data_IF_864323087061
#
_entry.id   IF_864323087061
#
_cell.length_a   1.000
_cell.length_b   1.000
_cell.length_c   1.000
_cell.angle_alpha   90.00
_cell.angle_beta   90.00
_cell.angle_gamma   90.00
#
_symmetry.space_group_name_H-M   'P 1'
#
loop_
_entity.id
_entity.type
_entity.pdbx_description
1 polymer ?
#
# COMPACT_ATOMS: atom_id res chain seq x y z
N UNK A 1 13.82 25.81 12.05
CA UNK A 1 13.31 26.04 10.66
C UNK A 1 12.84 24.90 10.03
N UNK A 2 11.80 25.17 9.66
CA UNK A 2 10.23 24.45 9.90
C UNK A 2 10.60 23.32 8.48
N UNK A 3 10.15 22.01 8.87
CA UNK A 3 10.76 20.59 8.05
C UNK A 3 9.32 20.65 6.86
N UNK A 4 9.77 20.97 5.28
CA UNK A 4 8.81 20.75 4.91
C UNK A 4 9.29 19.48 3.93
N UNK A 5 8.35 18.14 4.59
CA UNK A 5 9.39 16.61 3.88
C UNK A 5 8.09 15.98 2.95
N UNK A 6 8.62 15.57 1.84
CA UNK A 6 7.80 14.92 1.25
C UNK A 6 7.03 13.65 1.45
N UNK A 7 6.90 13.39 3.07
CA UNK A 7 5.74 12.69 3.25
C UNK A 7 4.15 13.59 3.35
N UNK A 8 4.57 14.84 3.80
CA UNK A 8 3.51 15.64 4.13
C UNK A 8 1.88 15.90 3.45
N UNK A 9 2.21 15.33 1.78
CA UNK A 9 1.15 15.11 0.95
C UNK A 9 0.01 13.64 1.35
N UNK A 10 1.06 12.64 2.01
CA UNK A 10 -0.04 11.89 2.18
C UNK A 10 -0.65 11.80 3.13
N UNK A 11 -0.44 13.03 4.79
CA UNK A 11 -1.51 13.02 5.33
C UNK A 11 -2.36 14.41 5.17
N UNK A 12 -2.52 14.82 3.66
CA UNK A 12 -3.14 15.76 2.84
C UNK A 12 -3.98 15.15 2.20
N UNK A 13 -4.42 13.57 1.96
CA UNK A 13 -5.25 12.92 2.00
C UNK A 13 -5.86 12.18 2.41
N UNK A 14 -7.28 12.38 2.63
CA UNK A 14 -8.17 11.65 3.75
C UNK A 14 -8.50 10.24 3.41
N UNK A 15 -7.96 9.56 4.16
CA UNK A 15 -8.52 7.91 3.97
C UNK A 15 -9.81 7.83 4.06
N UNK A 16 -11.18 7.15 3.94
CA UNK A 16 -12.22 7.10 4.04
C UNK A 16 -12.55 7.22 5.30
N UNK A 17 -12.28 6.52 6.60
CA UNK A 17 -12.85 6.71 7.90
C UNK A 17 -12.47 8.10 8.60
N UNK A 18 -11.29 9.26 7.52
CA UNK A 18 -11.19 10.48 8.10
C UNK A 18 -12.19 11.06 7.67
N UNK A 19 -12.87 10.77 7.11
CA UNK A 19 -14.00 11.89 6.11
C UNK A 19 -15.03 12.13 7.13
N UNK A 20 -15.58 13.32 7.18
CA UNK A 20 -16.70 13.18 7.63
C UNK A 20 -17.98 12.52 7.11
N UNK A 21 -19.03 12.25 8.34
CA UNK A 21 -20.29 11.13 7.56
C UNK A 21 -20.90 11.61 6.31
N UNK A 22 -21.45 12.60 6.76
CA UNK A 22 -21.68 13.43 5.14
C UNK A 22 -20.33 13.75 3.77
N UNK A 23 -19.47 13.95 3.63
CA UNK A 23 -18.61 13.49 3.04
C UNK A 23 -18.19 11.74 2.67
N UNK A 24 -17.99 11.37 3.42
CA UNK A 24 -18.41 9.88 3.71
C UNK A 24 -19.16 8.98 2.74
N UNK A 25 -20.50 9.25 2.93
CA UNK A 25 -22.13 8.90 2.40
C UNK A 25 -21.72 9.42 0.98
N UNK A 26 -21.41 10.39 0.76
CA UNK A 26 -21.31 11.39 -0.91
C UNK A 26 -20.50 10.34 -1.64
N UNK A 27 -19.05 10.27 -1.37
CA UNK A 27 -18.44 9.45 -1.57
C UNK A 27 -18.68 7.86 -1.96
N UNK A 28 -19.21 7.51 -1.09
CA UNK A 28 -20.25 6.14 -1.08
C UNK A 28 -20.64 6.23 -2.16
N UNK A 29 -21.86 7.11 -2.64
CA UNK A 29 -22.88 7.14 -3.43
C UNK A 29 -22.24 7.38 -4.70
N UNK A 30 -21.54 8.44 -4.76
CA UNK A 30 -20.32 8.43 -5.84
C UNK A 30 -19.75 6.97 -6.35
N UNK A 31 -19.02 5.85 -5.79
CA UNK A 31 -18.63 4.92 -6.14
C UNK A 31 -19.63 3.67 -6.05
N UNK A 32 -20.85 4.33 -6.20
CA UNK A 32 -22.02 3.22 -6.41
C UNK A 32 -22.48 2.20 -5.27
N UNK A 33 -21.50 2.13 -4.48
CA UNK A 33 -22.19 1.25 -2.89
C UNK A 33 -23.18 1.87 -2.58
N UNK A 34 -24.06 3.55 -2.40
CA UNK A 34 -25.08 4.02 -2.24
C UNK A 34 -25.70 4.03 -3.40
N UNK A 35 -27.14 3.59 -3.57
CA UNK A 35 -28.08 3.81 -4.97
C UNK A 35 -28.43 5.22 -4.66
N UNK A 36 -28.32 6.05 -5.37
CA UNK A 36 -28.22 7.58 -6.08
C UNK A 36 -29.81 7.28 -5.74
N UNK A 37 -30.31 7.94 -4.57
CA UNK A 37 -31.92 9.00 -4.66
C UNK A 37 -32.03 9.09 -5.76
N UNK A 38 -32.85 9.12 -6.86
CA UNK A 38 -32.98 10.22 -8.12
C UNK A 38 -32.74 11.92 -8.19
N UNK A 39 -31.89 12.18 -9.08
CA UNK A 39 -31.98 13.44 -9.43
C UNK A 39 -32.95 14.33 -8.83
N UNK A 40 -33.31 14.94 -8.51
CA UNK A 40 -34.58 16.05 -7.87
C UNK A 40 -34.67 16.25 -5.99
N UNK A 41 -34.83 15.02 -5.34
CA UNK A 41 -34.53 15.32 -3.79
C UNK A 41 -33.60 15.73 -3.17
N UNK A 42 -33.89 17.04 -3.14
CA UNK A 42 -32.56 17.86 -1.99
C UNK A 42 -33.02 16.81 -0.46
N UNK A 43 -32.17 16.32 -0.05
CA UNK A 43 -31.83 15.46 0.99
C UNK A 43 -31.82 16.89 2.09
N UNK A 44 -33.36 17.01 2.57
CA UNK A 44 -33.69 17.74 4.26
C UNK A 44 -33.20 16.60 5.05
N UNK A 45 -32.95 16.67 6.09
CA UNK A 45 -32.66 15.77 7.42
C UNK A 45 -33.47 15.50 8.05
N UNK A 46 -34.73 14.65 7.01
CA UNK A 46 -35.90 14.10 7.21
C UNK A 46 -36.21 12.83 6.42
N UNK A 47 -35.38 12.52 5.78
CA UNK A 47 -35.68 11.40 4.70
C UNK A 47 -35.03 9.82 4.96
N UNK A 48 -33.45 9.82 5.28
CA UNK A 48 -33.49 8.24 6.38
C UNK A 48 -34.12 8.36 7.85
N UNK A 49 -35.12 7.18 7.84
CA UNK A 49 -35.25 6.71 9.49
C UNK A 49 -33.58 6.78 10.16
N UNK A 50 -33.56 7.20 10.91
CA UNK A 50 -31.89 7.38 11.57
C UNK A 50 -31.62 5.55 12.20
N UNK A 51 -32.28 4.47 12.15
CA UNK A 51 -32.06 3.30 11.74
C UNK A 51 -31.58 2.50 10.92
N UNK A 52 -31.60 3.16 9.74
CA UNK A 52 -31.25 2.89 8.30
C UNK A 52 -29.67 3.55 7.89
N UNK A 53 -29.65 4.54 8.38
CA UNK A 53 -28.74 5.37 9.16
C UNK A 53 -27.54 4.63 9.41
N UNK A 54 -27.66 3.98 10.77
CA UNK A 54 -27.36 3.19 11.39
C UNK A 54 -26.51 1.70 10.94
N UNK A 55 -27.93 1.30 10.79
CA UNK A 55 -27.76 -0.03 10.27
C UNK A 55 -26.97 -0.23 9.07
N UNK A 56 -27.06 0.61 7.86
CA UNK A 56 -25.82 1.05 7.25
C UNK A 56 -25.03 1.41 7.13
N UNK A 57 -24.12 2.57 8.52
CA UNK A 57 -23.09 2.63 9.17
C UNK A 57 -22.33 1.44 9.45
N UNK A 58 -23.56 0.17 10.73
CA UNK A 58 -22.77 -1.14 11.01
C UNK A 58 -22.29 -2.19 10.14
N UNK A 59 -23.20 -1.98 8.59
CA UNK A 59 -22.66 -2.80 7.67
C UNK A 59 -21.33 -2.38 7.02
N UNK A 60 -20.82 -1.24 6.81
CA UNK A 60 -19.53 -0.79 5.96
C UNK A 60 -18.17 -0.73 7.14
N UNK A 61 -18.92 -0.40 8.67
CA UNK A 61 -17.96 -0.44 9.51
C UNK A 61 -17.30 -2.71 9.63
N UNK A 62 -17.84 -2.83 8.78
CA UNK A 62 -17.00 -4.24 9.15
C UNK A 62 -16.48 -4.56 7.51
N UNK A 63 -15.91 -3.25 6.60
CA UNK A 63 -15.15 -3.33 5.39
C UNK A 63 -13.56 -3.11 5.79
N UNK A 64 -13.15 -3.79 5.00
CA UNK A 64 -11.35 -3.53 5.18
C UNK A 64 -11.29 -2.28 5.25
N UNK A 65 -11.43 -1.54 4.12
CA UNK A 65 -11.21 -0.21 3.57
C UNK A 65 -11.52 0.92 4.59
N UNK A 66 -12.48 0.34 5.74
CA UNK A 66 -13.20 1.21 6.94
C UNK A 66 -12.14 1.30 7.88
N UNK A 67 -10.92 0.85 7.94
CA UNK A 67 -10.27 0.46 9.11
C UNK A 67 -8.37 1.28 8.83
N UNK A 68 -8.04 1.60 10.12
CA UNK A 68 -6.68 1.99 9.72
C UNK A 68 -5.31 0.82 10.43
N UNK A 69 -6.59 0.11 11.36
CA UNK A 69 -5.55 -1.10 11.98
C UNK A 69 -4.81 -2.39 10.78
N UNK A 70 -3.65 -2.34 11.05
CA UNK A 70 -2.62 -2.82 10.14
C UNK A 70 -1.96 -4.10 10.70
N UNK A 71 -2.17 -5.30 10.52
CA UNK A 71 -1.13 -6.38 10.44
C UNK A 71 -0.42 -6.68 9.82
N UNK A 72 1.50 -7.04 10.44
CA UNK A 72 2.47 -6.59 9.81
C UNK A 72 2.80 -8.55 9.65
N UNK A 73 3.59 -8.50 8.57
CA UNK A 73 3.81 -10.18 8.59
C UNK A 73 5.07 -10.01 7.85
N UNK A 74 5.77 -11.18 7.98
CA UNK A 74 7.26 -11.32 7.39
C UNK A 74 7.22 -12.70 6.73
N UNK A 75 8.13 -12.90 5.62
CA UNK A 75 7.86 -14.48 5.03
C UNK A 75 9.31 -14.28 4.51
N UNK A 76 10.17 -15.09 5.01
CA UNK A 76 11.97 -15.28 4.75
C UNK A 76 12.27 -15.91 3.33
N UNK A 77 13.26 -15.35 3.35
CA UNK A 77 13.39 -15.85 1.61
C UNK A 77 13.39 -17.66 1.74
N UNK A 78 13.22 -17.60 0.39
CA UNK A 78 12.72 -19.20 0.30
C UNK A 78 14.45 -19.76 -0.35
N UNK A 79 14.36 -20.33 0.22
CA UNK A 79 15.31 -21.76 -0.65
C UNK A 79 14.94 -22.07 -2.05
N UNK A 80 15.96 -22.18 -3.20
CA UNK A 80 15.62 -22.22 -4.48
C UNK A 80 15.03 -23.36 -5.02
N UNK A 81 14.88 -25.04 -3.75
CA UNK A 81 14.50 -25.92 -4.22
C UNK A 81 13.06 -25.69 -3.11
N UNK A 82 13.12 -24.89 -2.55
CA UNK A 82 11.40 -25.06 -0.88
C UNK A 82 10.32 -25.41 -1.85
N UNK A 83 9.61 -26.27 -2.42
CA UNK A 83 8.07 -25.99 -2.72
C UNK A 83 7.22 -26.04 -1.62
N UNK A 84 7.54 -26.02 -0.07
CA UNK A 84 7.36 -26.64 1.02
C UNK A 84 6.54 -25.09 1.36
N UNK A 85 5.15 -24.84 1.99
CA UNK A 85 4.57 -23.95 2.40
C UNK A 85 5.26 -23.33 3.91
N UNK A 86 5.03 -22.00 4.02
CA UNK A 86 6.22 -21.33 4.42
C UNK A 86 5.32 -20.60 5.59
N UNK A 87 5.65 -20.48 6.89
CA UNK A 87 4.99 -19.50 7.87
C UNK A 87 5.45 -18.18 8.02
N UNK A 88 4.17 -17.32 7.82
CA UNK A 88 4.53 -15.87 7.80
C UNK A 88 4.56 -15.83 9.38
N UNK A 89 5.67 -15.00 9.95
CA UNK A 89 6.19 -14.19 11.22
C UNK A 89 5.41 -12.99 10.93
N UNK A 90 5.38 -12.71 12.78
CA UNK A 90 4.87 -11.36 12.70
C UNK A 90 6.50 -10.09 12.57
N UNK A 91 6.57 -9.10 11.84
CA UNK A 91 7.63 -8.35 11.60
C UNK A 91 8.62 -8.58 13.04
N UNK A 92 8.02 -7.66 13.78
CA UNK A 92 8.80 -7.53 15.63
C UNK A 92 9.13 -8.71 15.66
N UNK A 93 9.25 -10.11 15.31
CA UNK A 93 9.47 -11.39 16.35
C UNK A 93 10.59 -12.17 15.24
N UNK A 94 11.41 -11.57 14.53
CA UNK A 94 11.96 -11.97 13.54
C UNK A 94 13.48 -11.53 13.87
N UNK A 95 14.41 -11.88 13.51
CA UNK A 95 15.83 -11.42 14.14
C UNK A 95 16.43 -10.68 12.55
N UNK A 96 16.47 -9.51 13.05
CA UNK A 96 17.26 -8.36 12.00
C UNK A 96 18.64 -8.88 11.38
N UNK A 97 18.46 -8.49 10.16
CA UNK A 97 19.44 -8.84 9.57
C UNK A 97 20.57 -7.46 9.42
N UNK A 98 21.65 -7.86 10.65
CA UNK A 98 22.73 -7.07 10.32
C UNK A 98 23.76 -6.52 9.35
N UNK A 99 23.87 -7.56 8.28
CA UNK A 99 24.79 -7.41 7.64
C UNK A 99 23.89 -6.38 6.15
N UNK A 100 22.85 -6.52 6.66
CA UNK A 100 22.51 -5.40 5.36
C UNK A 100 22.65 -3.59 6.20
N UNK A 101 23.22 -3.07 7.20
CA UNK A 101 24.06 -1.99 7.56
C UNK A 101 24.56 -1.49 6.63
N UNK A 102 24.66 -0.69 5.91
CA UNK A 102 25.37 0.12 4.76
C UNK A 102 24.86 -0.73 3.69
N UNK A 103 24.59 -1.66 3.54
CA UNK A 103 24.44 -2.00 2.57
C UNK A 103 23.34 -1.45 1.17
N UNK A 104 23.10 -2.25 -0.07
CA UNK A 104 22.03 -1.94 -0.61
C UNK A 104 21.31 -2.84 -1.10
N UNK A 105 19.71 -2.70 -1.73
CA UNK A 105 18.98 -3.57 -1.40
C UNK A 105 18.28 -3.06 -2.32
N UNK A 106 17.21 -3.89 -3.19
CA UNK A 106 16.40 -4.19 -3.90
C UNK A 106 15.54 -4.19 -3.47
N UNK A 107 14.11 -3.37 -3.46
CA UNK A 107 12.62 -3.34 -3.13
C UNK A 107 11.81 -3.70 -4.55
N UNK A 108 10.50 -4.67 -4.52
CA UNK A 108 10.15 -5.07 -5.01
C UNK A 108 8.69 -5.42 -4.91
N UNK A 109 8.18 -4.73 -5.89
CA UNK A 109 6.21 -4.96 -5.33
C UNK A 109 6.15 -6.34 -5.92
N UNK A 110 5.33 -7.59 -4.58
CA UNK A 110 5.37 -8.52 -4.95
C UNK A 110 3.89 -8.97 -5.16
N UNK A 111 3.17 -8.42 -4.43
CA UNK A 111 1.55 -8.04 -4.65
C UNK A 111 0.74 -6.98 -4.04
N UNK A 112 -0.35 -6.53 -4.75
CA UNK A 112 -1.33 -5.91 -4.23
C UNK A 112 -2.40 -6.42 -4.49
N UNK A 113 -3.51 -7.10 -3.16
CA UNK A 113 -4.66 -7.10 -3.49
C UNK A 113 -5.93 -6.21 -3.11
N UNK A 114 -6.53 -6.29 -4.30
CA UNK A 114 -7.89 -5.44 -3.76
C UNK A 114 -9.19 -6.15 -2.81
N UNK A 115 -9.22 -6.63 -1.88
CA UNK A 115 -10.13 -7.59 -1.69
C UNK A 115 -11.52 -7.29 -1.69
N UNK A 116 -11.61 -5.97 -1.13
CA UNK A 116 -13.13 -5.52 -1.59
C UNK A 116 -12.36 -3.64 -1.14
N UNK A 117 -12.85 -2.99 -2.60
CA UNK A 117 -12.14 -1.37 -2.40
C UNK A 117 -13.48 -1.01 -2.39
N UNK A 118 -13.87 0.44 -1.94
CA UNK A 118 -15.02 1.18 -2.53
C UNK A 118 -15.40 1.05 -3.94
N UNK A 119 -16.99 0.46 -3.98
CA UNK A 119 -17.05 0.51 -5.84
C UNK A 119 -17.52 -1.17 -6.08
N UNK A 120 -17.66 -1.26 -7.18
CA UNK A 120 -18.23 -2.64 -7.62
C UNK A 120 -17.45 -2.71 -8.97
N UNK A 121 -16.68 -4.31 -9.03
CA UNK A 121 -15.83 -4.36 -10.32
C UNK A 121 -14.75 -4.11 -10.58
N UNK A 122 -14.46 -3.55 -11.62
CA UNK A 122 -12.62 -3.21 -11.77
C UNK A 122 -12.76 -1.81 -11.01
N UNK A 123 -11.42 -1.68 -10.45
CA UNK A 123 -10.89 -0.97 -10.09
C UNK A 123 -9.32 -0.26 -10.54
N UNK A 124 -9.04 1.19 -10.37
CA UNK A 124 -7.86 1.56 -10.67
C UNK A 124 -7.20 2.25 -9.59
N UNK A 125 -6.15 1.60 -8.76
CA UNK A 125 -5.53 1.54 -7.86
C UNK A 125 -4.11 2.23 -8.12
N UNK A 126 -3.74 3.63 -7.63
CA UNK A 126 -2.92 4.77 -7.41
C UNK A 126 -2.27 3.87 -6.33
N UNK A 127 -1.01 2.90 -6.40
CA UNK A 127 -0.37 2.46 -5.59
C UNK A 127 0.92 3.56 -5.60
N UNK A 128 1.02 4.10 -4.23
CA UNK A 128 2.79 5.41 -3.72
C UNK A 128 3.45 4.58 -2.72
N UNK A 129 4.55 4.79 -3.10
CA UNK A 129 5.07 3.78 -1.88
C UNK A 129 6.56 4.69 -1.90
N UNK A 130 6.90 5.62 -0.50
CA UNK A 130 8.26 6.23 -0.03
C UNK A 130 8.86 5.32 0.75
N UNK A 131 10.07 5.84 0.98
CA UNK A 131 11.26 5.64 1.75
C UNK A 131 12.03 6.08 1.42
N UNK A 132 12.43 6.21 3.03
CA UNK A 132 13.60 7.44 3.66
C UNK A 132 15.01 6.31 4.74
N UNK A 133 15.95 6.61 3.91
CA UNK A 133 17.06 6.31 4.86
C UNK A 133 17.28 7.79 5.92
N UNK A 134 17.90 7.79 6.64
CA UNK A 134 19.00 8.13 7.01
C UNK A 134 20.78 7.92 7.00
N UNK A 135 21.60 8.19 6.30
CA UNK A 135 22.52 8.47 5.98
C UNK A 135 23.41 9.57 7.07
N UNK A 136 24.87 8.82 7.24
CA UNK A 136 25.33 10.04 8.07
C UNK A 136 25.47 11.41 7.24
N UNK A 137 25.01 12.68 7.45
CA UNK A 137 24.93 13.85 7.17
C UNK A 137 23.79 14.15 5.79
N UNK A 138 22.61 12.78 5.10
CA UNK A 138 22.20 13.33 3.97
C UNK A 138 21.18 12.11 4.58
N UNK A 139 19.82 12.71 4.19
CA UNK A 139 18.49 11.96 3.80
C UNK A 139 18.53 11.65 3.02
N UNK A 140 18.02 10.18 2.42
CA UNK A 140 17.47 10.11 0.60
C UNK A 140 16.66 9.66 0.98
N UNK A 141 15.37 10.36 0.27
CA UNK A 141 14.32 10.43 0.33
C UNK A 141 13.95 9.72 -1.29
N UNK A 142 13.22 8.35 -1.19
CA UNK A 142 12.73 8.22 -2.69
C UNK A 142 11.12 7.68 -3.03
N UNK A 143 11.24 8.00 -4.07
CA UNK A 143 9.40 8.05 -4.24
C UNK A 143 9.16 7.02 -5.38
N UNK A 144 8.19 6.66 -5.46
CA UNK A 144 7.29 5.60 -6.40
C UNK A 144 6.01 5.75 -6.59
N UNK A 145 5.24 5.80 -7.90
CA UNK A 145 3.97 5.89 -7.55
C UNK A 145 3.72 5.06 -8.81
N UNK A 146 2.49 4.45 -8.87
CA UNK A 146 2.54 3.29 -10.34
C UNK A 146 0.94 2.76 -10.45
N UNK A 147 0.00 3.34 -11.39
CA UNK A 147 -1.55 2.84 -11.29
C UNK A 147 -1.74 1.41 -12.17
N UNK A 148 -2.51 0.63 -11.11
CA UNK A 148 -3.14 -0.92 -11.36
C UNK A 148 -4.31 -0.84 -11.54
N UNK A 149 -4.91 -2.10 -12.50
CA UNK A 149 -6.20 -1.87 -13.07
C UNK A 149 -6.57 -3.20 -11.93
N UNK A 150 -7.35 -3.48 -11.06
CA UNK A 150 -7.76 -4.72 -10.51
C UNK A 150 -9.39 -5.15 -10.52
N UNK A 151 -9.19 -6.29 -10.65
CA UNK A 151 -10.80 -6.26 -10.22
C UNK A 151 -11.20 -6.72 -8.57
N UNK A 152 -12.27 -6.38 -8.40
CA UNK A 152 -12.94 -6.88 -6.56
C UNK A 152 -12.86 -8.06 -6.43
N UNK A 153 -11.86 -8.57 -5.70
CA UNK A 153 -11.52 -10.02 -5.07
C UNK A 153 -10.19 -10.28 -5.46
N UNK A 154 -9.26 -9.74 -6.58
CA UNK A 154 -8.80 -10.03 -7.17
C UNK A 154 -7.37 -9.15 -6.78
N UNK A 155 -5.97 -9.74 -7.25
CA UNK A 155 -4.54 -8.91 -7.08
C UNK A 155 -4.10 -8.15 -8.47
N UNK A 156 -3.58 -7.42 -8.19
CA UNK A 156 -2.56 -6.99 -9.55
C UNK A 156 -2.06 -7.98 -10.11
N UNK A 157 -2.17 -8.02 -11.80
CA UNK A 157 -1.17 -8.69 -12.24
C UNK A 157 0.43 -8.76 -12.49
N UNK A 158 0.70 -8.44 -11.02
CA UNK A 158 2.46 -8.31 -11.25
C UNK A 158 2.97 -9.31 -9.99
N UNK A 159 4.42 -9.19 -10.67
CA UNK A 159 5.32 -10.15 -9.82
C UNK A 159 6.53 -9.88 -9.66
N UNK A 160 7.15 -9.33 -8.71
CA UNK A 160 8.13 -8.75 -8.38
C UNK A 160 8.80 -7.79 -8.79
N UNK A 161 7.86 -6.69 -9.06
CA UNK A 161 8.07 -5.48 -10.16
C UNK A 161 9.16 -4.34 -9.22
N UNK A 162 9.87 -4.20 -10.04
CA UNK A 162 10.96 -3.12 -9.42
C UNK A 162 10.69 -1.78 -8.89
N UNK A 163 10.22 -1.51 -7.43
CA UNK A 163 10.09 -0.13 -6.74
C UNK A 163 11.50 0.23 -6.77
N UNK A 164 12.31 -0.18 -6.29
CA UNK A 164 13.64 0.90 -5.69
C UNK A 164 14.97 -0.32 -5.79
N UNK A 165 15.87 0.19 -6.77
CA UNK A 165 16.99 -0.64 -7.34
C UNK A 165 18.35 0.08 -6.78
N UNK A 166 18.60 -0.79 -5.77
CA UNK A 166 20.12 -0.09 -5.34
C UNK A 166 19.86 0.89 -4.00
N UNK A 167 19.26 0.74 -3.30
CA UNK A 167 18.79 1.97 -2.52
C UNK A 167 19.46 1.36 -0.94
N UNK A 168 20.42 2.81 -0.76
CA UNK A 168 20.95 2.35 0.49
C UNK A 168 20.09 1.93 1.81
N UNK A 169 20.86 1.26 2.74
CA UNK A 169 20.22 0.97 3.98
C UNK A 169 21.08 1.98 5.03
N UNK A 170 20.61 2.40 6.13
CA UNK A 170 21.25 3.39 6.99
C UNK A 170 21.86 2.10 8.16
N UNK A 171 22.29 2.63 9.30
CA UNK A 171 22.96 2.09 10.65
C UNK A 171 21.33 1.98 11.18
N UNK A 172 20.50 2.82 11.12
CA UNK A 172 19.66 2.83 11.94
C UNK A 172 18.28 1.92 11.76
N UNK A 173 18.22 1.72 10.26
CA UNK A 173 17.24 0.84 8.96
C UNK A 173 16.82 2.08 8.11
N UNK A 174 15.61 1.26 7.42
CA UNK A 174 14.58 1.96 6.69
C UNK A 174 13.11 2.29 7.69
N UNK A 175 12.51 3.74 6.71
CA UNK A 175 11.36 3.91 6.68
C UNK A 175 10.57 3.62 5.65
N UNK A 176 9.23 2.88 5.34
CA UNK A 176 8.69 2.86 4.56
C UNK A 176 7.21 3.74 4.68
N UNK A 177 7.17 4.29 3.97
CA UNK A 177 5.28 4.64 3.70
C UNK A 177 4.88 4.07 2.18
N UNK A 178 3.41 3.75 2.60
CA UNK A 178 2.64 3.28 1.64
C UNK A 178 1.37 3.99 1.51
N UNK A 179 0.57 4.05 0.40
CA UNK A 179 -0.54 4.69 0.27
C UNK A 179 -1.34 3.50 -0.92
N UNK A 180 -2.82 3.68 -0.89
CA UNK A 180 -2.90 3.27 -2.08
C UNK A 180 -4.66 3.91 -1.84
N UNK A 181 -4.58 4.60 -3.26
CA UNK A 181 -6.15 5.07 -3.91
C UNK A 181 -6.56 5.03 -4.57
N UNK A 182 -8.17 4.57 -4.54
CA UNK A 182 -8.98 4.22 -5.46
C UNK A 182 -9.68 5.55 -6.41
N UNK A 183 -9.40 5.26 -7.68
CA UNK A 183 -9.54 6.27 -8.54
C UNK A 183 -9.95 5.98 -9.59
N UNK A 184 -11.45 6.68 -9.63
CA UNK A 184 -12.92 6.81 -10.72
C UNK A 184 -12.88 7.70 -11.20
N UNK A 185 -12.56 8.77 -11.47
CA UNK A 185 -12.52 9.65 -12.93
C UNK A 185 -12.08 9.39 -13.97
N UNK A 186 -12.70 9.85 -15.23
CA UNK A 186 -12.36 9.37 -16.50
C UNK A 186 -10.94 10.53 -17.16
N UNK A 187 -11.47 11.43 -16.86
CA UNK A 187 -10.02 12.65 -16.79
C UNK A 187 -8.80 12.01 -16.05
N UNK A 188 -8.95 11.94 -14.94
CA UNK A 188 -7.88 11.33 -14.06
C UNK A 188 -7.14 9.94 -14.99
N UNK A 189 -8.22 9.08 -15.33
CA UNK A 189 -7.60 8.21 -16.38
C UNK A 189 -6.89 8.84 -17.36
N UNK A 190 -7.26 10.11 -17.56
CA UNK A 190 -6.53 10.66 -18.97
C UNK A 190 -4.91 10.71 -18.40
N UNK A 191 -4.26 11.11 -17.23
CA UNK A 191 -3.32 11.30 -16.22
C UNK A 191 -2.38 10.13 -16.44
N UNK A 192 -3.41 9.21 -16.09
CA UNK A 192 -3.11 7.75 -15.89
C UNK A 192 -2.75 6.89 -16.87
N UNK A 193 -3.30 7.25 -18.05
CA UNK A 193 -2.75 7.11 -19.50
C UNK A 193 -1.13 7.67 -19.69
N UNK A 194 -1.71 9.17 -19.45
CA UNK A 194 -0.01 9.60 -19.59
C UNK A 194 0.70 8.91 -19.01
N UNK A 195 1.03 9.36 -17.85
CA UNK A 195 1.56 8.10 -16.89
C UNK A 195 1.93 6.68 -17.47
N UNK A 196 1.09 5.98 -17.94
CA UNK A 196 0.74 4.82 -18.77
C UNK A 196 1.87 4.81 -20.06
N UNK A 197 1.85 6.04 -20.43
CA UNK A 197 2.35 6.35 -22.02
C UNK A 197 3.85 5.55 -22.04
N UNK A 198 4.21 5.11 -23.30
CA UNK A 198 5.90 4.67 -23.52
C UNK A 198 6.44 5.90 -23.56
N UNK A 199 5.93 6.87 -23.63
CA UNK A 199 6.84 8.63 -24.13
C UNK A 199 7.23 8.55 -22.85
N UNK A 200 6.44 8.76 -21.56
CA UNK A 200 6.92 9.13 -19.92
C UNK A 200 7.75 8.22 -19.68
N UNK A 201 7.36 6.58 -19.82
CA UNK A 201 8.35 5.40 -19.63
C UNK A 201 9.52 5.39 -20.30
N UNK A 202 9.63 6.23 -21.22
CA UNK A 202 10.97 6.29 -21.58
C UNK A 202 11.76 7.46 -21.94
N UNK A 203 11.03 9.06 -21.03
CA UNK A 203 11.88 9.88 -20.50
C UNK A 203 12.42 9.20 -19.24
N UNK A 204 11.58 8.52 -18.31
CA UNK A 204 11.72 7.91 -17.03
C UNK A 204 13.04 7.21 -17.43
N UNK A 205 13.15 6.75 -18.97
CA UNK A 205 14.63 5.37 -18.43
C UNK A 205 15.56 6.10 -18.98
N UNK A 206 15.74 7.41 -19.99
CA UNK A 206 16.58 8.23 -20.20
C UNK A 206 17.04 8.56 -18.91
N UNK A 207 16.41 9.37 -18.02
CA UNK A 207 16.97 10.31 -16.62
C UNK A 207 17.69 8.54 -15.86
N UNK A 208 17.51 7.30 -15.78
CA UNK A 208 18.01 6.45 -14.63
C UNK A 208 19.33 6.28 -15.63
N UNK A 209 19.27 5.98 -16.79
CA UNK A 209 20.96 5.71 -17.06
C UNK A 209 22.02 6.62 -17.18
N UNK A 210 21.41 7.67 -16.31
CA UNK A 210 22.94 8.98 -16.47
C UNK A 210 23.82 9.35 -14.37
N UNK A 211 23.34 8.03 -13.93
CA UNK A 211 23.54 8.21 -12.32
C UNK A 211 22.79 8.62 -11.38
N UNK A 212 22.61 8.45 -10.13
CA UNK A 212 21.11 8.69 -9.49
C UNK A 212 21.47 9.79 -8.78
N UNK A 213 20.67 10.41 -9.67
CA UNK A 213 19.76 11.79 -8.82
C UNK A 213 18.45 11.47 -8.95
N UNK A 214 18.00 11.00 -8.20
CA UNK A 214 16.59 10.76 -8.20
C UNK A 214 15.73 12.08 -7.52
N UNK A 215 16.24 13.13 -7.12
CA UNK A 215 15.86 14.46 -6.66
C UNK A 215 14.86 15.24 -7.48
N UNK A 216 15.37 15.35 -8.58
CA UNK A 216 14.26 16.03 -9.84
C UNK A 216 13.05 15.63 -9.72
N UNK A 217 12.88 13.70 -9.86
CA UNK A 217 11.89 13.20 -10.32
C UNK A 217 11.12 13.04 -9.32
N UNK A 218 11.18 13.24 -7.77
CA UNK A 218 10.48 13.19 -6.82
C UNK A 218 9.43 14.19 -6.79
N UNK A 219 9.76 15.10 -6.98
CA UNK A 219 8.67 16.53 -6.88
C UNK A 219 7.75 16.68 -7.90
N UNK A 220 7.87 16.49 -9.19
CA UNK A 220 7.16 16.25 -10.11
C UNK A 220 5.76 15.07 -9.68
N UNK A 221 6.61 13.84 -9.23
CA UNK A 221 5.64 12.60 -8.79
C UNK A 221 5.07 12.95 -7.78
N UNK A 222 5.43 13.67 -6.78
CA UNK A 222 4.40 14.01 -5.58
C UNK A 222 3.55 15.11 -5.62
N UNK A 223 3.96 16.08 -6.73
CA UNK A 223 2.76 17.00 -7.26
C UNK A 223 1.49 16.78 -7.62
N UNK A 224 1.71 15.20 -9.05
CA UNK A 224 0.82 14.40 -9.81
C UNK A 224 -0.12 13.83 -8.52
N UNK A 225 0.47 13.40 -7.79
CA UNK A 225 -0.33 12.20 -6.60
C UNK A 225 -0.52 13.05 -5.54
N UNK A 226 -0.27 13.97 -5.15
CA UNK A 226 -0.98 15.24 -4.62
C UNK A 226 -2.13 15.72 -5.31
N UNK A 227 -2.20 15.95 -6.54
CA UNK A 227 -3.26 16.56 -7.45
C UNK A 227 -4.35 15.44 -7.56
N UNK A 228 -3.98 14.37 -7.70
CA UNK A 228 -4.96 13.20 -8.19
C UNK A 228 -5.91 12.69 -6.86
N UNK A 229 -4.52 12.82 -6.05
CA UNK A 229 -5.67 11.88 -4.61
C UNK A 229 -6.33 12.95 -3.88
N UNK A 230 -6.11 14.58 -3.75
CA UNK A 230 -6.76 15.63 -3.45
C UNK A 230 -7.79 15.84 -4.38
N UNK A 231 -8.32 15.02 -5.65
CA UNK A 231 -9.95 15.52 -5.98
C UNK A 231 -10.59 14.39 -5.40
N UNK A 232 -12.17 15.49 -5.33
CA UNK A 232 -13.27 15.26 -4.34
C UNK A 232 -13.71 13.50 -5.36
N UNK A 233 -13.10 13.48 -6.06
CA UNK A 233 -13.90 11.67 -6.27
C UNK A 233 -12.70 10.55 -6.45
N UNK A 234 -11.61 10.64 -5.97
CA UNK A 234 -10.79 9.81 -5.34
C UNK A 234 -10.67 9.27 -3.66
N UNK A 235 -10.35 8.16 -3.55
CA UNK A 235 -10.52 7.80 -2.41
C UNK A 235 -9.09 6.91 -1.86
N UNK A 236 -8.67 7.67 -0.90
CA UNK A 236 -7.55 6.73 -0.07
C UNK A 236 -7.88 5.93 0.55
N UNK A 237 -7.74 4.49 0.68
CA UNK A 237 -7.99 3.22 1.39
C UNK A 237 -7.27 2.67 1.88
N UNK A 238 -5.86 2.42 1.80
CA UNK A 238 -4.79 2.18 2.90
C UNK A 238 -3.93 3.03 2.60
N UNK A 239 -3.49 3.38 4.20
CA UNK A 239 -2.16 4.19 4.08
C UNK A 239 -1.22 3.62 5.33
N UNK A 240 0.18 3.40 5.47
CA UNK A 240 0.54 2.34 6.42
C UNK A 240 2.12 3.36 6.26
N UNK A 241 2.80 2.96 7.62
CA UNK A 241 4.11 3.66 8.12
C UNK A 241 4.56 2.41 8.70
N UNK A 242 6.32 1.85 8.04
CA UNK A 242 6.94 0.91 9.22
C UNK A 242 8.36 1.13 8.65
N UNK A 243 8.71 1.28 10.41
CA UNK A 243 10.15 1.66 10.60
C UNK A 243 10.50 0.40 10.65
N UNK A 244 11.42 -0.12 9.75
CA UNK A 244 12.31 -1.57 9.82
C UNK A 244 13.88 -1.20 10.45
N UNK A 245 14.30 -1.97 11.38
CA UNK A 245 14.58 -1.61 12.00
C UNK A 245 16.21 -2.69 12.67
N UNK A 246 17.19 -2.65 13.28
CA UNK A 246 17.85 -3.40 13.77
C UNK A 246 18.10 -3.65 15.28
N UNK A 247 17.74 -2.77 16.31
CA UNK A 247 17.20 -2.99 17.13
C UNK A 247 16.01 -3.88 17.65
N UNK A 248 16.29 -4.25 18.83
CA UNK A 248 15.15 -5.18 19.51
C UNK A 248 14.35 -4.93 20.47
N UNK A 249 13.94 -3.47 19.83
CA UNK A 249 13.00 -2.69 21.28
C UNK A 249 11.79 -3.53 20.80
N UNK A 250 11.11 -3.52 21.57
CA UNK A 250 9.44 -4.52 21.07
C UNK A 250 8.80 -3.41 20.86
N UNK A 251 8.02 -4.28 19.57
CA UNK A 251 6.70 -3.50 18.84
C UNK A 251 7.53 -3.06 17.82
N UNK A 252 8.88 -2.78 17.60
CA UNK A 252 9.65 -2.38 16.29
C UNK A 252 9.85 -3.96 15.48
N UNK A 253 9.74 -3.12 14.10
CA UNK A 253 9.60 -4.03 13.24
C UNK A 253 11.18 -4.10 12.83
N UNK A 254 11.52 -5.88 12.38
CA UNK A 254 12.95 -5.64 12.49
C UNK A 254 13.53 -5.43 10.67
N UNK A 255 14.99 -5.60 10.05
CA UNK A 255 15.17 -5.19 8.66
C UNK A 255 15.64 -6.37 8.25
N UNK A 256 15.29 -7.39 7.47
CA UNK A 256 15.98 -7.97 6.95
C UNK A 256 15.66 -8.42 5.56
N UNK A 257 16.22 -9.77 4.69
CA UNK A 257 15.82 -9.80 3.20
C UNK A 257 14.80 -10.97 3.31
N UNK A 258 13.35 -10.86 2.27
CA UNK A 258 12.32 -11.73 2.57
C UNK A 258 11.16 -10.89 1.97
N UNK A 259 10.35 -10.71 2.31
CA UNK A 259 8.80 -10.55 1.99
C UNK A 259 8.13 -9.71 3.19
N UNK A 260 7.69 -8.86 3.02
CA UNK A 260 6.66 -8.03 4.27
C UNK A 260 5.46 -7.67 3.30
N UNK A 261 4.43 -8.19 4.33
CA UNK A 261 3.07 -8.36 4.39
C UNK A 261 1.97 -7.02 4.51
N UNK A 262 1.35 -6.19 4.64
CA UNK A 262 1.04 -5.31 5.24
C UNK A 262 -0.31 -5.20 4.96
N UNK A 263 -1.11 -5.96 5.51
CA UNK A 263 -2.97 -6.59 5.66
C UNK A 263 -3.48 -5.17 6.37
N UNK A 264 -4.50 -4.61 5.69
CA UNK A 264 -5.70 -3.86 6.54
C UNK A 264 -6.40 -4.58 7.19
N UNK A 265 -6.55 -4.37 8.21
CA UNK A 265 -7.66 -5.15 9.29
C UNK A 265 -8.26 -4.09 10.48
N UNK A 266 -9.42 -4.62 10.71
CA UNK A 266 -10.13 -3.98 12.03
C UNK A 266 -9.30 -3.61 13.05
N UNK A 267 -9.34 -2.81 13.86
CA UNK A 267 -8.63 -2.35 14.73
C UNK A 267 -9.01 -3.71 16.07
N UNK A 268 -10.08 -3.79 16.23
CA UNK A 268 -10.23 -4.68 17.03
C UNK A 268 -10.16 -6.45 16.52
N UNK A 269 -9.63 -6.78 15.35
CA UNK A 269 -9.38 -7.77 14.45
C UNK A 269 -7.57 -7.70 14.64
N UNK A 270 -7.08 -6.45 15.48
CA UNK A 270 -5.93 -6.77 16.22
C UNK A 270 -4.90 -7.50 16.68
N UNK A 271 -6.45 -7.60 18.15
CA UNK A 271 -6.07 -8.48 19.35
C UNK A 271 -6.19 -10.09 19.11
N UNK A 272 -6.66 -10.32 17.82
CA UNK A 272 -7.06 -11.81 17.03
C UNK A 272 -6.64 -11.98 16.44
N UNK A 273 -5.54 -11.19 15.52
CA UNK A 273 -5.10 -11.73 14.10
C UNK A 273 -3.79 -12.73 14.21
N UNK A 274 -3.84 -13.66 14.30
CA UNK A 274 -2.65 -14.79 14.42
C UNK A 274 -2.10 -14.80 13.05
N UNK A 275 -0.89 -14.49 12.90
CA UNK A 275 0.03 -15.31 11.56
C UNK A 275 -0.03 -16.76 11.45
N UNK A 276 0.15 -17.47 12.42
CA UNK A 276 0.10 -18.92 12.52
C UNK A 276 -1.31 -19.14 11.66
N UNK A 277 -2.11 -18.76 11.72
CA UNK A 277 -3.10 -18.94 10.82
C UNK A 277 -3.22 -19.33 9.34
N UNK A 278 -1.92 -18.44 9.18
CA UNK A 278 -1.79 -18.05 7.66
C UNK A 278 -0.54 -18.62 6.89
N UNK A 279 -0.36 -18.87 5.80
CA UNK A 279 1.15 -19.95 4.74
C UNK A 279 1.11 -19.38 3.82
N UNK A 280 2.24 -18.73 3.71
CA UNK A 280 2.59 -18.40 2.47
C UNK A 280 2.70 -20.12 1.32
N UNK A 281 1.85 -20.12 0.54
CA UNK A 281 2.36 -21.10 -0.54
C UNK A 281 2.70 -20.70 -1.94
N UNK A 282 4.70 -21.18 -1.63
CA UNK A 282 5.78 -21.12 -3.00
C UNK A 282 4.74 -21.37 -4.47
N UNK A 283 4.10 -22.30 -4.91
CA UNK A 283 3.58 -23.03 -5.67
C UNK A 283 2.57 -21.73 -6.50
N UNK A 284 1.62 -22.01 -5.35
CA UNK A 284 0.98 -20.38 -6.07
C UNK A 284 1.06 -19.05 -5.91
N UNK A 285 2.02 -18.91 -5.45
CA UNK A 285 2.64 -16.96 -5.00
C UNK A 285 1.50 -16.71 -4.50
N UNK A 286 0.79 -16.84 -2.98
CA UNK A 286 -0.44 -16.57 -2.37
C UNK A 286 -0.07 -16.95 -0.79
N UNK A 287 -1.05 -16.59 -0.24
CA UNK A 287 -1.20 -16.48 1.26
C UNK A 287 -2.10 -16.75 1.52
N UNK A 288 -2.30 -18.03 1.57
CA UNK A 288 -3.46 -18.64 2.24
C UNK A 288 -3.94 -19.30 3.63
N UNK A 289 -5.17 -19.88 4.17
CA UNK A 289 -5.13 -19.93 5.24
C UNK A 289 -4.45 -21.30 5.65
N UNK A 290 -3.70 -21.82 6.67
CA UNK A 290 -3.32 -23.16 6.90
C UNK A 290 -4.21 -24.40 6.62
N UNK A 291 -5.14 -24.48 7.56
CA UNK A 291 -6.64 -25.21 7.87
C UNK A 291 -7.13 -25.45 6.30
N UNK A 292 -7.37 -24.22 5.54
CA UNK A 292 -8.18 -24.34 4.59
C UNK A 292 -7.10 -23.60 3.41
N UNK A 293 -6.43 -24.42 2.50
CA UNK A 293 -5.81 -23.94 1.61
C UNK A 293 -6.62 -22.83 0.19
N UNK A 294 -7.87 -23.34 -0.04
CA UNK A 294 -9.24 -22.13 -0.58
C UNK A 294 -9.01 -20.76 -0.02
N UNK A 295 -8.91 -20.66 1.14
CA UNK A 295 -8.89 -19.31 1.80
C UNK A 295 -7.80 -18.45 1.60
N UNK A 296 -8.36 -17.15 1.44
CA UNK A 296 -7.37 -16.25 1.12
C UNK A 296 -7.46 -15.54 2.15
N UNK A 297 -6.42 -14.21 2.40
CA UNK A 297 -6.49 -13.53 3.21
C UNK A 297 -8.17 -12.24 2.93
N UNK A 298 -8.88 -12.40 3.72
CA UNK A 298 -10.46 -11.78 3.23
C UNK A 298 -10.18 -9.92 3.38
N UNK A 299 -8.64 -9.80 3.62
CA UNK A 299 -8.53 -8.46 3.51
C UNK A 299 -7.99 -7.30 2.70
N UNK A 300 -7.71 -6.69 2.07
CA UNK A 300 -6.74 -5.57 1.25
C UNK A 300 -5.41 -5.58 1.88
N UNK A 301 -4.39 -5.97 0.78
CA UNK A 301 -2.94 -6.20 1.17
C UNK A 301 -1.91 -5.85 0.29
N UNK A 302 -1.02 -5.24 0.89
CA UNK A 302 0.35 -4.98 -0.13
C UNK A 302 1.33 -5.85 0.22
N UNK A 303 2.11 -6.50 -0.58
CA UNK A 303 3.38 -7.53 -0.28
C UNK A 303 5.05 -7.02 -0.91
N UNK A 304 5.51 -6.44 -0.28
CA UNK A 304 6.76 -6.09 -1.15
C UNK A 304 8.49 -7.02 -0.40
N UNK A 305 8.94 -7.25 -1.15
CA UNK A 305 10.25 -8.32 -1.38
C UNK A 305 11.76 -7.04 -0.73
N UNK A 306 12.62 -7.17 -0.05
CA UNK A 306 13.67 -7.06 -0.20
C UNK A 306 14.54 -7.67 -0.09
N UNK A 307 15.63 -7.42 -1.17
CA UNK A 307 16.55 -8.46 -1.50
C UNK A 307 18.04 -7.43 -1.47
N UNK A 308 19.10 -8.19 -1.34
CA UNK A 308 20.56 -7.63 -1.35
C UNK A 308 20.39 -6.72 -2.98
N UNK A 309 21.18 -6.09 -3.47
CA UNK A 309 21.34 -5.41 -4.67
C UNK A 309 23.05 -6.28 -4.94
N UNK A 310 22.91 -6.63 -5.89
CA UNK A 310 24.18 -7.26 -6.97
C UNK A 310 24.84 -6.27 -7.43
N UNK A 311 25.50 -5.24 -7.65
CA UNK A 311 25.98 -5.51 -9.09
C UNK A 311 26.33 -6.55 -9.53
N UNK A 312 25.60 -6.77 -10.96
CA UNK A 312 26.01 -7.63 -12.10
C UNK A 312 26.96 -7.04 -12.82
N UNK A 313 28.26 -6.87 -12.75
CA UNK A 313 29.38 -7.09 -13.61
C UNK A 313 29.03 -6.96 -15.03
#
# INVERSE_FOLDING_TARGET
>A
MSLKNASLWMDEVPVFHELPSDQAIRKLQQFGYLKSQEPGKTLTRAGMSAKSVIDQLSFWKKKSWAHDGHAFGYIPLLRHDSQKPVQIMHVGAIQPDESLKGARVTIRLNRLRVASYPGRGRHNILFDFHAENHLKGKKENVHFNQVYKVQEGESAGIIGYPIFIGLNVGREGLLFDGCTVNVKNDQDQAIVKFLDSDTFKAGLKLVKTAQPAIAPLTDITVGLTKMLAHRSENLGVQKFSMGLSFDQVPGGARLAEGAYVVVQIPEEDQVVWDWKEWIYEPLLGSIVRKEEPTKLIPFNYVMFGISRYTDSD
#
